data_IF_991002676859
#
_entry.id   IF_991002676859
#
_cell.length_a   1.000
_cell.length_b   1.000
_cell.length_c   1.000
_cell.angle_alpha   90.00
_cell.angle_beta   90.00
_cell.angle_gamma   90.00
#
_symmetry.space_group_name_H-M   'P 1'
#
loop_
_entity.id
_entity.type
_entity.pdbx_description
1 polymer ?
#
# COMPACT_ATOMS: atom_id res chain seq x y z
N UNK A 1 -57.36 -12.76 22.96
CA UNK A 1 -56.82 -13.93 22.14
C UNK A 1 -56.38 -13.53 20.48
N UNK A 2 -55.03 -13.36 20.92
CA UNK A 2 -54.11 -13.08 19.79
C UNK A 2 -53.54 -12.55 18.64
N UNK A 3 -53.15 -11.23 18.27
CA UNK A 3 -52.57 -10.65 17.52
C UNK A 3 -51.32 -10.91 17.22
N UNK A 4 -51.38 -11.46 16.09
CA UNK A 4 -50.24 -12.50 15.21
C UNK A 4 -48.95 -11.20 14.75
N UNK A 5 -48.13 -11.22 15.45
CA UNK A 5 -47.16 -10.02 14.78
C UNK A 5 -46.72 -10.87 13.77
N UNK A 6 -46.62 -10.69 12.67
CA UNK A 6 -46.52 -11.44 11.42
C UNK A 6 -44.71 -10.49 10.97
N UNK A 7 -43.79 -11.27 11.52
CA UNK A 7 -42.56 -11.09 11.52
C UNK A 7 -42.40 -10.93 9.89
N UNK A 8 -42.60 -9.80 9.06
CA UNK A 8 -42.02 -10.10 7.72
C UNK A 8 -40.19 -10.15 7.84
N UNK A 9 -39.96 -11.38 7.53
CA UNK A 9 -38.33 -11.77 7.62
C UNK A 9 -37.85 -10.79 6.08
N UNK A 10 -36.37 -9.99 6.42
CA UNK A 10 -36.49 -9.43 5.48
C UNK A 10 -35.48 -10.20 4.00
N UNK A 11 -36.33 -9.62 3.01
CA UNK A 11 -35.80 -10.07 1.79
C UNK A 11 -34.30 -9.60 1.25
N UNK A 12 -33.38 -10.55 1.67
CA UNK A 12 -32.11 -10.14 0.55
C UNK A 12 -32.53 -10.10 -0.79
N UNK A 13 -32.79 -8.27 -1.28
CA UNK A 13 -32.41 -7.98 -2.51
C UNK A 13 -31.25 -8.37 -2.83
N UNK A 14 -30.63 -9.12 -3.65
CA UNK A 14 -29.88 -9.35 -4.45
C UNK A 14 -29.88 -7.91 -5.39
N UNK A 15 -29.42 -6.67 -4.92
CA UNK A 15 -28.70 -5.37 -5.90
C UNK A 15 -28.22 -6.16 -7.01
N UNK A 16 -28.98 -5.99 -8.27
CA UNK A 16 -27.96 -6.42 -9.68
C UNK A 16 -26.46 -5.04 -9.83
N UNK A 17 -27.04 -4.51 -9.23
CA UNK A 17 -25.86 -3.13 -9.78
C UNK A 17 -24.39 -3.69 -8.62
N UNK A 18 -24.52 -4.48 -7.48
CA UNK A 18 -23.31 -5.25 -7.21
C UNK A 18 -22.19 -5.98 -7.95
N UNK A 19 -22.76 -6.30 -9.12
CA UNK A 19 -22.22 -7.25 -9.88
C UNK A 19 -21.74 -6.96 -11.20
N UNK A 20 -21.59 -5.70 -11.75
CA UNK A 20 -21.55 -4.37 -11.79
C UNK A 20 -19.84 -4.16 -11.65
N UNK A 21 -19.10 -4.54 -10.58
CA UNK A 21 -17.57 -3.94 -10.21
C UNK A 21 -16.81 -5.41 -10.46
N UNK A 22 -17.63 -6.55 -11.15
CA UNK A 22 -17.04 -7.64 -11.31
C UNK A 22 -16.42 -7.61 -12.27
N UNK A 23 -16.25 -7.46 -13.48
CA UNK A 23 -15.46 -7.00 -14.82
C UNK A 23 -14.72 -6.18 -14.73
N UNK A 24 -14.40 -4.75 -14.11
CA UNK A 24 -13.45 -3.99 -14.11
C UNK A 24 -12.47 -4.56 -12.61
N UNK A 25 -13.19 -4.87 -11.82
CA UNK A 25 -12.01 -5.34 -10.80
C UNK A 25 -11.38 -6.99 -11.17
N UNK A 26 -11.96 -8.07 -12.35
CA UNK A 26 -11.46 -9.16 -12.48
C UNK A 26 -10.67 -8.39 -13.29
N UNK A 27 -10.56 -7.12 -14.90
CA UNK A 27 -9.43 -7.02 -15.08
C UNK A 27 -8.62 -5.81 -14.52
N UNK A 28 -8.45 -5.58 -13.80
CA UNK A 28 -7.36 -4.68 -12.93
C UNK A 28 -6.91 -6.02 -12.33
N UNK A 29 -7.55 -7.29 -11.24
CA UNK A 29 -6.53 -7.79 -11.13
C UNK A 29 -5.91 -8.78 -11.92
N UNK A 30 -6.66 -9.22 -13.47
CA UNK A 30 -5.83 -9.54 -14.01
C UNK A 30 -4.52 -8.85 -14.87
N UNK A 31 -5.11 -7.47 -14.63
CA UNK A 31 -3.83 -6.86 -15.31
C UNK A 31 -2.44 -6.87 -14.21
N UNK A 32 -2.40 -6.78 -12.43
CA UNK A 32 -1.93 -6.59 -11.78
C UNK A 32 -1.02 -8.00 -11.63
N UNK A 33 -2.36 -9.04 -11.31
CA UNK A 33 -1.70 -10.51 -11.06
C UNK A 33 -1.02 -11.21 -12.28
N UNK A 34 -1.03 -11.24 -13.44
CA UNK A 34 -0.32 -11.42 -14.59
C UNK A 34 0.65 -11.62 -15.02
N UNK A 35 0.98 -10.78 -14.81
CA UNK A 35 2.65 -9.89 -14.79
C UNK A 35 3.65 -10.50 -13.53
N UNK A 36 3.03 -10.13 -12.53
CA UNK A 36 3.24 -11.35 -11.42
C UNK A 36 3.59 -12.57 -11.47
N UNK A 37 2.50 -13.32 -11.44
CA UNK A 37 2.90 -14.77 -12.08
C UNK A 37 3.71 -14.74 -12.74
N UNK A 38 3.91 -14.35 -13.93
CA UNK A 38 5.12 -14.82 -14.92
C UNK A 38 6.52 -14.34 -14.23
N UNK A 39 6.34 -13.30 -13.72
CA UNK A 39 7.45 -13.23 -12.99
C UNK A 39 8.23 -14.48 -11.80
N UNK A 40 6.97 -13.87 -10.83
CA UNK A 40 6.97 -15.71 -9.70
C UNK A 40 7.92 -16.68 -10.68
N UNK A 41 6.92 -17.34 -11.79
CA UNK A 41 7.18 -18.13 -12.68
C UNK A 41 8.75 -18.34 -13.04
N UNK A 42 9.27 -17.15 -13.54
CA UNK A 42 10.46 -16.89 -14.09
C UNK A 42 11.14 -17.46 -13.02
N UNK A 43 11.11 -16.73 -11.80
CA UNK A 43 11.92 -16.98 -10.73
C UNK A 43 12.00 -18.21 -10.18
N UNK A 44 11.48 -19.51 -9.99
CA UNK A 44 11.51 -20.46 -9.85
C UNK A 44 11.50 -21.48 -10.73
N UNK A 45 11.46 -21.30 -12.62
CA UNK A 45 11.50 -22.43 -13.36
C UNK A 45 12.41 -21.46 -14.50
N UNK A 46 13.95 -22.13 -15.00
CA UNK A 46 14.71 -21.77 -15.57
C UNK A 46 14.36 -22.24 -17.16
N UNK A 47 14.46 -21.20 -17.76
CA UNK A 47 14.17 -21.30 -19.50
C UNK A 47 13.81 -23.23 -20.12
N UNK A 48 14.87 -23.62 -19.40
CA UNK A 48 14.82 -25.11 -19.69
C UNK A 48 13.78 -26.18 -19.59
N UNK A 49 12.99 -25.50 -17.88
CA UNK A 49 11.96 -26.01 -17.47
C UNK A 49 12.19 -26.52 -15.73
N UNK A 50 13.21 -26.69 -16.24
CA UNK A 50 13.85 -27.23 -14.77
C UNK A 50 13.80 -26.38 -13.30
N UNK A 51 13.43 -26.70 -12.09
CA UNK A 51 13.21 -26.12 -10.82
C UNK A 51 14.84 -24.95 -10.18
N UNK A 52 14.33 -23.78 -11.08
CA UNK A 52 15.86 -22.98 -10.08
C UNK A 52 15.64 -22.67 -9.15
N UNK A 53 15.63 -23.31 -7.69
CA UNK A 53 15.22 -23.33 -6.20
C UNK A 53 16.89 -22.85 -5.80
N UNK A 54 18.07 -23.93 -6.48
CA UNK A 54 19.28 -23.41 -6.03
C UNK A 54 19.92 -21.89 -6.41
N UNK A 55 19.43 -21.29 -7.15
CA UNK A 55 19.43 -19.48 -7.33
C UNK A 55 18.81 -18.97 -6.31
N UNK A 56 17.29 -19.24 -5.86
CA UNK A 56 16.80 -18.74 -5.16
C UNK A 56 17.65 -19.08 -3.53
N UNK A 57 17.90 -20.12 -2.91
CA UNK A 57 18.95 -19.94 -2.25
C UNK A 57 20.07 -19.72 -1.97
N UNK A 58 20.79 -19.82 -3.32
CA UNK A 58 22.19 -18.70 -4.01
C UNK A 58 21.56 -17.12 -2.96
N UNK A 59 20.90 -16.67 -3.85
CA UNK A 59 20.80 -15.28 -3.44
C UNK A 59 20.04 -14.61 -1.87
N UNK A 60 19.43 -16.19 -1.27
CA UNK A 60 19.38 -15.86 0.10
C UNK A 60 20.45 -15.53 1.19
N UNK A 61 21.24 -16.85 0.58
CA UNK A 61 22.91 -16.27 1.31
C UNK A 61 24.21 -15.50 1.25
N UNK A 62 23.41 -14.57 -0.25
CA UNK A 62 24.46 -13.64 -0.20
C UNK A 62 24.48 -12.23 0.42
N UNK A 63 25.26 -12.52 1.06
CA UNK A 63 25.74 -11.37 2.58
C UNK A 63 24.85 -10.35 1.40
N UNK A 64 25.36 -9.92 0.30
CA UNK A 64 24.81 -8.03 -0.27
C UNK A 64 23.75 -8.09 0.01
N UNK A 65 23.05 -8.90 -0.51
CA UNK A 65 21.59 -8.94 -0.51
C UNK A 65 20.82 -9.27 1.20
N UNK A 66 21.33 -9.77 1.73
CA UNK A 66 20.78 -9.76 3.00
C UNK A 66 21.24 -8.09 3.74
N UNK A 67 22.42 -7.76 3.52
CA UNK A 67 22.53 -6.37 4.34
C UNK A 67 21.70 -5.43 4.00
N UNK A 68 21.30 -5.20 2.17
CA UNK A 68 20.64 -3.96 1.55
C UNK A 68 19.75 -4.36 2.11
N UNK A 69 18.82 -5.79 2.75
CA UNK A 69 17.32 -6.54 2.98
C UNK A 69 16.99 -5.91 4.35
N UNK A 70 18.00 -6.06 5.21
CA UNK A 70 18.06 -5.76 6.35
C UNK A 70 17.73 -4.19 6.90
N UNK A 71 18.85 -3.52 5.91
CA UNK A 71 18.58 -1.77 5.96
C UNK A 71 17.64 -1.42 4.85
N UNK A 72 16.67 -2.10 4.17
CA UNK A 72 15.66 -1.60 3.93
C UNK A 72 14.41 -1.70 4.87
N UNK A 73 14.90 -2.93 5.37
CA UNK A 73 13.29 -3.16 6.46
C UNK A 73 13.89 -2.49 7.62
N UNK A 74 14.88 -2.00 7.87
CA UNK A 74 15.32 -1.34 9.10
C UNK A 74 15.05 0.16 9.45
N UNK A 75 15.00 0.73 7.83
CA UNK A 75 15.07 2.18 6.98
C UNK A 75 13.30 2.62 7.45
N UNK A 76 12.34 1.54 6.57
CA UNK A 76 11.25 1.34 6.79
C UNK A 76 10.10 1.16 7.84
N UNK A 77 10.58 0.29 8.79
CA UNK A 77 10.80 0.52 10.13
C UNK A 77 10.42 1.65 11.07
N UNK A 78 11.92 1.90 11.18
CA UNK A 78 12.38 3.36 11.95
C UNK A 78 11.09 4.61 11.29
N UNK A 79 11.18 4.71 9.64
CA UNK A 79 10.13 5.75 8.91
C UNK A 79 8.78 5.46 9.29
N UNK A 80 8.40 4.25 9.50
CA UNK A 80 6.87 3.75 9.49
C UNK A 80 6.56 4.58 11.47
N UNK A 81 7.53 4.13 12.17
CA UNK A 81 7.37 4.46 13.52
C UNK A 81 7.33 6.09 13.67
N UNK A 82 8.20 6.92 12.56
CA UNK A 82 8.23 8.12 12.81
C UNK A 82 7.17 8.74 12.22
N UNK A 83 6.48 8.44 11.16
CA UNK A 83 5.19 8.56 10.64
C UNK A 83 4.15 8.75 11.69
N UNK A 84 4.01 7.35 12.02
CA UNK A 84 2.84 7.07 13.11
C UNK A 84 2.76 8.48 14.34
N UNK A 85 3.89 8.40 14.49
CA UNK A 85 4.42 8.97 16.09
C UNK A 85 3.69 10.65 16.07
N UNK A 86 4.63 11.00 14.39
CA UNK A 86 4.80 12.67 14.25
C UNK A 86 2.73 12.61 12.98
N UNK A 87 2.42 11.55 12.10
CA UNK A 87 1.08 12.11 11.89
C UNK A 87 0.08 12.07 12.75
N UNK A 88 0.04 10.89 13.36
CA UNK A 88 -0.58 10.54 14.84
C UNK A 88 -1.18 12.10 15.88
N UNK A 89 0.26 12.43 15.93
CA UNK A 89 0.19 14.00 16.48
C UNK A 89 -0.44 15.06 16.02
N UNK A 90 -0.25 14.94 14.55
CA UNK A 90 -0.71 16.05 13.53
C UNK A 90 -2.12 15.56 13.11
N UNK A 91 -3.02 14.63 13.34
CA UNK A 91 -3.92 13.98 12.82
C UNK A 91 -5.04 14.50 14.02
N UNK A 92 -4.70 14.41 15.49
CA UNK A 92 -5.67 14.48 16.47
C UNK A 92 -5.35 16.57 16.71
N UNK A 93 -4.34 16.90 16.43
CA UNK A 93 -4.56 18.42 16.57
C UNK A 93 -5.18 18.67 15.10
N UNK A 94 -5.74 18.11 14.14
CA UNK A 94 -6.41 18.58 13.14
C UNK A 94 -7.72 18.20 13.15
N UNK A 95 -8.06 17.13 13.76
CA UNK A 95 -9.34 16.36 14.39
C UNK A 95 -9.84 17.26 15.80
N UNK A 96 -9.25 17.79 16.04
CA UNK A 96 -9.91 18.16 17.63
C UNK A 96 -9.61 19.72 18.13
N UNK A 97 -8.68 20.32 17.58
CA UNK A 97 -8.52 21.64 17.84
C UNK A 97 -8.60 22.56 16.96
N UNK A 98 -10.16 23.34 17.04
CA UNK A 98 -10.81 24.28 15.74
C UNK A 98 -9.32 25.56 15.48
N UNK A 99 -8.76 25.72 14.96
CA UNK A 99 -7.85 26.36 14.22
C UNK A 99 -7.87 27.00 13.28
N UNK A 100 -8.25 28.77 13.07
CA UNK A 100 -8.17 29.37 12.05
C UNK A 100 -7.06 29.23 10.62
N UNK A 101 -6.31 27.69 11.06
CA UNK A 101 -5.69 27.79 9.62
C UNK A 101 -5.38 25.83 9.19
N UNK A 102 -6.35 25.43 9.52
CA UNK A 102 -6.24 23.52 9.50
C UNK A 102 -6.88 23.69 7.78
N UNK A 103 -7.31 24.19 7.25
CA UNK A 103 -7.72 23.67 6.13
C UNK A 103 -6.29 24.19 4.94
N UNK A 104 -5.72 25.02 5.65
CA UNK A 104 -4.39 25.68 4.55
C UNK A 104 -3.35 23.97 4.78
N UNK A 105 -3.23 23.58 6.02
CA UNK A 105 -2.28 22.47 6.59
C UNK A 105 -3.08 20.87 5.50
N UNK A 106 -3.66 21.04 5.66
CA UNK A 106 -4.64 19.78 4.98
C UNK A 106 -4.69 19.67 3.60
N UNK A 107 -4.74 21.28 2.74
CA UNK A 107 -4.21 21.22 1.64
C UNK A 107 -2.53 21.11 0.83
N UNK A 108 -1.96 21.38 2.07
CA UNK A 108 0.17 20.91 1.87
C UNK A 108 0.06 20.16 2.33
N UNK A 109 -0.53 19.18 2.80
CA UNK A 109 -0.55 18.06 3.05
C UNK A 109 -0.68 17.07 1.52
N UNK A 110 -1.70 17.17 1.02
CA UNK A 110 -2.75 16.70 -0.45
C UNK A 110 -1.88 17.38 -1.70
N UNK A 111 -0.86 18.32 -1.49
CA UNK A 111 0.03 18.40 -2.47
C UNK A 111 1.00 17.88 -1.82
N UNK A 112 1.89 17.40 -1.11
CA UNK A 112 2.88 16.92 -1.02
C UNK A 112 2.69 15.19 -1.70
N UNK A 113 1.65 14.67 -1.36
CA UNK A 113 0.94 13.83 -1.71
C UNK A 113 0.78 13.25 -3.19
N UNK A 114 0.60 14.39 -3.87
CA UNK A 114 0.50 15.02 -5.64
C UNK A 114 1.98 14.84 -6.21
N UNK A 115 3.22 15.28 -5.45
CA UNK A 115 4.26 15.76 -5.43
C UNK A 115 4.95 14.21 -6.26
N UNK A 116 5.62 14.48 -7.36
CA UNK A 116 6.25 13.49 -8.11
C UNK A 116 7.80 13.32 -6.83
N UNK A 117 7.50 11.74 -7.05
CA UNK A 117 8.90 11.18 -5.96
C UNK A 117 10.40 11.61 -5.97
N UNK A 118 10.36 12.16 -7.55
CA UNK A 118 11.93 12.76 -7.79
C UNK A 118 12.00 14.40 -6.97
N UNK A 119 11.09 14.71 -7.14
CA UNK A 119 10.80 16.19 -6.79
C UNK A 119 11.42 16.28 -5.48
N UNK A 120 10.57 15.42 -4.75
CA UNK A 120 10.69 15.03 -2.97
C UNK A 120 11.87 14.36 -2.49
N UNK A 121 13.04 13.39 -3.44
CA UNK A 121 14.12 13.50 -3.00
C UNK A 121 14.99 14.35 -3.49
N UNK A 122 15.21 15.24 -4.67
CA UNK A 122 15.89 16.18 -4.83
C UNK A 122 15.56 17.21 -3.53
N UNK A 123 14.99 17.49 -3.06
CA UNK A 123 14.74 18.75 -2.18
C UNK A 123 15.12 18.55 -0.98
N UNK A 124 15.29 17.12 -0.36
CA UNK A 124 16.01 16.39 0.58
C UNK A 124 17.45 16.39 0.12
N UNK A 125 17.89 15.58 -0.87
CA UNK A 125 19.30 16.44 -1.45
C UNK A 125 20.18 17.32 -1.53
N UNK A 126 19.02 18.49 -1.84
CA UNK A 126 19.65 20.33 -1.65
C UNK A 126 19.49 20.52 -0.05
N UNK A 127 18.45 19.86 0.75
CA UNK A 127 18.55 20.42 2.44
C UNK A 127 19.44 19.73 2.76
N UNK A 128 19.81 18.43 2.62
CA UNK A 128 20.58 17.78 3.80
C UNK A 128 21.87 17.17 3.06
N UNK A 129 22.55 17.82 1.86
CA UNK A 129 23.38 17.06 1.20
C UNK A 129 24.21 18.15 1.18
N UNK A 130 24.92 18.52 2.21
CA UNK A 130 26.18 19.05 2.33
C UNK A 130 27.44 19.17 0.88
N UNK A 131 26.82 19.24 -0.50
CA UNK A 131 27.62 18.68 -1.47
C UNK A 131 27.89 20.02 -1.96
#
# INVERSE_FOLDING_TARGET
MSEAVTLRAPAFRREPGKLWIVPPAALLALLFFYPLALIARQAFLDDSGVANVAEVIRVLHSRFFLNALINTVSISVAATAGCLVVGLVLALILAFVPFPGSGFIARLIDTFIALPTFLVTLAFTFLYGSA
#
